data_IF_767331206459
#
_entry.id   IF_767331206459
#
_cell.length_a   1.000
_cell.length_b   1.000
_cell.length_c   1.000
_cell.angle_alpha   90.00
_cell.angle_beta   90.00
_cell.angle_gamma   90.00
#
_symmetry.space_group_name_H-M   'P 1'
#
loop_
_entity.id
_entity.type
_entity.pdbx_description
1 polymer ?
#
# COMPACT_ATOMS: atom_id res chain seq x y z
N UNK A 1 16.93 -55.40 -1.23
CA UNK A 1 16.32 -54.21 -2.39
C UNK A 1 15.65 -53.36 -1.81
N UNK A 2 16.10 -52.28 -0.49
CA UNK A 2 17.21 -51.57 -0.44
C UNK A 2 16.91 -50.52 -1.12
N UNK A 3 16.13 -49.31 -0.19
CA UNK A 3 15.62 -47.94 -0.08
C UNK A 3 14.81 -47.09 -0.42
N UNK A 4 14.39 -46.59 0.34
CA UNK A 4 14.37 -45.01 1.02
C UNK A 4 14.17 -44.24 -0.50
N UNK A 5 13.18 -43.52 -0.59
CA UNK A 5 12.88 -41.95 -0.49
C UNK A 5 11.45 -41.35 -0.65
N UNK A 6 11.23 -40.25 -0.05
CA UNK A 6 9.67 -39.39 0.22
C UNK A 6 9.80 -38.24 -0.63
N UNK A 7 9.20 -37.75 -1.68
CA UNK A 7 8.64 -37.00 -2.32
C UNK A 7 9.01 -35.83 -1.57
N UNK A 8 10.28 -35.18 -2.45
CA UNK A 8 10.99 -34.00 -1.83
C UNK A 8 9.89 -32.68 -2.18
N UNK A 9 9.13 -31.35 -1.43
CA UNK A 9 8.70 -30.43 -1.80
C UNK A 9 9.72 -29.29 -2.70
N UNK A 10 8.41 -28.89 -3.54
CA UNK A 10 9.77 -27.28 -4.60
C UNK A 10 8.52 -26.13 -3.74
N UNK A 11 9.90 -25.70 -3.19
CA UNK A 11 10.06 -24.37 -2.78
C UNK A 11 9.94 -23.55 -3.99
N UNK A 12 8.85 -22.65 -4.86
CA UNK A 12 9.46 -21.43 -5.53
C UNK A 12 9.65 -20.72 -5.03
N UNK A 13 11.12 -20.54 -4.94
CA UNK A 13 11.48 -19.33 -4.47
C UNK A 13 11.81 -18.08 -5.63
N UNK A 14 10.88 -17.02 -5.71
CA UNK A 14 10.79 -16.00 -5.93
C UNK A 14 11.78 -15.08 -6.00
N UNK A 15 13.12 -15.28 -6.52
CA UNK A 15 14.04 -14.09 -6.41
C UNK A 15 13.56 -12.92 -7.35
N UNK A 16 12.94 -11.51 -7.13
CA UNK A 16 13.58 -10.50 -7.73
C UNK A 16 14.93 -9.92 -8.02
N UNK A 17 15.69 -10.49 -9.18
CA UNK A 17 16.66 -9.44 -9.14
C UNK A 17 16.69 -8.39 -9.94
N UNK A 18 16.77 -7.36 -9.78
CA UNK A 18 17.24 -6.28 -10.66
C UNK A 18 18.30 -6.00 -10.95
N UNK A 19 18.96 -5.70 -12.89
CA UNK A 19 20.18 -5.32 -12.82
C UNK A 19 20.51 -4.14 -12.76
N UNK A 20 22.29 -3.56 -12.29
CA UNK A 20 22.16 -2.51 -12.47
C UNK A 20 23.01 -1.49 -13.15
N UNK A 21 22.49 -0.42 -12.77
CA UNK A 21 22.65 0.69 -14.09
C UNK A 21 23.97 1.10 -13.93
N UNK A 22 25.15 1.35 -15.08
CA UNK A 22 26.30 1.92 -14.23
C UNK A 22 26.27 3.27 -15.30
N UNK A 23 26.34 3.73 -14.54
CA UNK A 23 26.87 5.70 -15.01
C UNK A 23 28.57 6.25 -14.58
N UNK A 24 29.55 6.25 -15.59
CA UNK A 24 30.54 6.89 -15.30
C UNK A 24 30.89 8.20 -15.14
N UNK A 25 31.75 8.37 -14.39
CA UNK A 25 32.65 9.66 -14.02
C UNK A 25 32.65 10.18 -12.75
N UNK A 26 33.63 10.44 -11.93
CA UNK A 26 35.00 10.89 -12.54
C UNK A 26 36.02 10.83 -11.37
N UNK A 27 37.14 10.80 -11.74
CA UNK A 27 38.30 11.94 -10.64
C UNK A 27 38.73 11.19 -9.49
N UNK A 28 39.91 10.74 -9.13
CA UNK A 28 41.08 10.48 -8.12
C UNK A 28 40.84 11.79 -6.73
N UNK A 29 41.32 11.29 -5.84
CA UNK A 29 41.69 12.30 -4.48
C UNK A 29 41.99 11.28 -3.71
N UNK A 30 43.48 11.53 -2.68
CA UNK A 30 43.65 10.14 -2.02
C UNK A 30 43.85 11.11 -0.93
N UNK A 31 43.45 9.78 -0.08
CA UNK A 31 43.86 10.34 1.83
C UNK A 31 42.33 9.43 2.46
N UNK A 32 42.58 8.17 3.19
CA UNK A 32 41.33 7.25 3.67
C UNK A 32 40.27 8.19 4.85
N UNK A 33 38.50 8.42 4.09
CA UNK A 33 38.02 9.14 5.14
C UNK A 33 37.28 7.60 5.48
N UNK A 34 36.72 7.52 6.46
CA UNK A 34 35.63 6.86 6.93
C UNK A 34 34.19 7.40 5.93
N UNK A 35 33.65 6.15 4.83
CA UNK A 35 33.12 6.15 4.11
C UNK A 35 31.81 6.60 4.65
N UNK A 36 31.42 8.15 5.06
CA UNK A 36 30.18 8.31 5.48
C UNK A 36 28.94 8.74 3.76
N UNK A 37 28.48 7.67 3.66
CA UNK A 37 27.58 7.72 2.64
C UNK A 37 26.28 8.78 3.16
N UNK A 38 26.48 10.00 3.24
CA UNK A 38 25.43 10.95 3.62
C UNK A 38 24.42 10.37 1.93
N UNK A 39 23.36 10.02 2.40
CA UNK A 39 22.33 9.44 1.65
C UNK A 39 21.43 10.52 1.56
N UNK A 40 21.32 11.33 0.52
CA UNK A 40 20.06 12.38 0.76
C UNK A 40 18.30 11.71 1.34
N UNK A 41 18.03 11.53 2.16
CA UNK A 41 16.86 11.15 3.04
C UNK A 41 16.13 11.70 1.69
N UNK A 42 14.96 11.02 0.78
CA UNK A 42 14.11 11.81 0.15
C UNK A 42 13.62 12.32 0.89
N UNK A 43 13.50 13.67 1.20
CA UNK A 43 12.72 14.43 1.88
C UNK A 43 11.83 14.53 1.10
N UNK A 44 10.82 13.71 1.62
CA UNK A 44 9.56 13.86 1.01
C UNK A 44 8.74 15.28 1.30
N UNK A 45 8.74 15.93 0.30
CA UNK A 45 8.01 17.55 0.80
C UNK A 45 6.90 17.05 1.09
N UNK A 46 6.90 17.30 2.46
CA UNK A 46 5.42 17.29 3.37
C UNK A 46 5.15 18.18 3.80
N UNK A 47 5.41 19.65 2.60
CA UNK A 47 4.82 20.62 2.88
C UNK A 47 3.36 20.69 2.44
N UNK A 48 2.62 19.58 2.55
CA UNK A 48 1.08 19.38 2.25
C UNK A 48 0.60 19.07 2.92
N UNK A 49 -0.60 19.78 3.67
CA UNK A 49 -1.51 19.22 4.34
C UNK A 49 -2.15 18.18 4.33
N UNK A 50 -2.09 16.72 4.73
CA UNK A 50 -2.51 15.66 4.37
C UNK A 50 -3.79 15.10 4.91
N UNK A 51 -4.86 14.40 4.70
CA UNK A 51 -5.32 14.26 4.99
C UNK A 51 -5.48 12.43 4.76
N UNK A 52 -5.64 11.79 5.67
CA UNK A 52 -5.34 9.98 6.18
C UNK A 52 -6.67 9.88 6.26
N UNK A 53 -7.06 8.31 5.59
CA UNK A 53 -8.23 7.19 5.99
C UNK A 53 -7.47 5.93 5.73
N UNK A 54 -8.03 5.07 6.34
CA UNK A 54 -8.17 3.56 6.50
C UNK A 54 -8.88 2.56 5.84
N UNK A 55 -8.78 1.81 4.91
CA UNK A 55 -9.58 0.97 4.44
C UNK A 55 -9.56 -0.43 4.89
N UNK A 56 -10.15 -1.18 5.48
CA UNK A 56 -10.00 -2.49 6.18
C UNK A 56 -10.81 -3.67 4.93
N UNK A 57 -10.53 -4.70 4.26
CA UNK A 57 -11.23 -5.40 3.55
C UNK A 57 -10.36 -6.75 3.64
N UNK A 58 -10.59 -8.02 2.56
CA UNK A 58 -10.73 -8.88 1.98
C UNK A 58 -10.84 -9.15 0.92
N UNK A 59 -9.59 -9.69 -0.21
CA UNK A 59 -9.82 -10.52 -0.76
C UNK A 59 -10.99 -11.69 -1.38
N UNK A 60 -10.75 -12.21 -0.18
CA UNK A 60 -12.26 -13.35 -0.41
C UNK A 60 -13.06 -12.74 0.15
N UNK A 61 -13.27 -11.27 0.54
CA UNK A 61 -14.99 -10.71 0.67
C UNK A 61 -15.15 -9.72 0.00
N UNK A 62 -16.88 -9.49 -0.34
CA UNK A 62 -17.15 -8.46 -0.74
C UNK A 62 -17.54 -7.46 0.33
N UNK A 63 -16.92 -7.30 1.41
CA UNK A 63 -16.68 -6.40 2.30
C UNK A 63 -15.46 -5.27 2.45
N UNK A 64 -15.94 -3.97 2.53
CA UNK A 64 -14.99 -3.14 2.81
C UNK A 64 -15.52 -2.35 3.90
N UNK A 65 -14.29 -1.75 4.80
CA UNK A 65 -14.71 -1.08 6.35
C UNK A 65 -13.81 0.20 5.96
N UNK A 66 -14.46 1.82 6.18
CA UNK A 66 -13.58 2.82 5.76
C UNK A 66 -13.28 3.66 7.36
N UNK A 67 -12.34 4.09 7.74
CA UNK A 67 -12.28 5.17 8.52
C UNK A 67 -11.47 6.45 8.41
N UNK A 68 -11.82 7.85 8.81
CA UNK A 68 -11.52 8.97 8.76
C UNK A 68 -11.87 9.35 7.52
N UNK A 69 -13.84 9.44 7.01
CA UNK A 69 -13.46 10.20 5.94
C UNK A 69 -14.34 11.22 6.24
N UNK A 70 -14.75 12.05 5.50
CA UNK A 70 -15.15 13.72 5.98
C UNK A 70 -17.08 13.60 5.54
N UNK A 71 -17.61 14.00 6.08
CA UNK A 71 -19.05 13.79 5.72
C UNK A 71 -19.46 13.98 4.18
N UNK A 72 -18.65 15.09 3.56
CA UNK A 72 -19.02 15.09 2.15
C UNK A 72 -19.05 14.02 1.68
N UNK A 73 -17.62 13.26 1.64
CA UNK A 73 -16.78 11.90 1.03
C UNK A 73 -17.89 10.78 1.31
N UNK A 74 -18.54 10.84 2.46
CA UNK A 74 -19.51 9.84 2.51
C UNK A 74 -20.52 9.97 1.78
N UNK A 75 -21.20 11.00 1.55
CA UNK A 75 -22.41 11.56 0.92
C UNK A 75 -22.13 11.56 -0.31
N UNK A 76 -20.69 11.37 -1.00
CA UNK A 76 -20.68 11.28 -2.33
C UNK A 76 -20.41 9.57 -2.69
N UNK A 77 -19.69 9.03 -1.29
CA UNK A 77 -19.56 7.46 -1.75
C UNK A 77 -21.25 6.97 -1.29
N UNK A 78 -22.05 7.49 -0.40
CA UNK A 78 -23.79 6.93 -0.94
C UNK A 78 -23.89 6.73 -2.10
N UNK A 79 -23.92 8.19 -2.64
CA UNK A 79 -24.49 8.29 -3.97
C UNK A 79 -24.44 7.19 -5.26
N UNK A 80 -22.77 7.21 -5.20
CA UNK A 80 -22.06 6.20 -5.78
C UNK A 80 -22.56 4.48 -5.46
N UNK A 81 -22.37 4.58 -4.30
CA UNK A 81 -23.08 2.97 -3.92
C UNK A 81 -24.63 3.05 -2.90
N UNK A 82 -25.50 3.60 -4.04
CA UNK A 82 -26.88 3.41 -3.92
C UNK A 82 -27.76 2.77 -2.76
N UNK A 83 -26.58 1.46 -2.26
CA UNK A 83 -27.24 0.89 -1.13
C UNK A 83 -26.64 0.09 -0.32
N UNK A 84 -25.15 0.49 -0.67
CA UNK A 84 -23.95 -0.28 -0.39
C UNK A 84 -23.54 0.05 1.42
N UNK A 85 -23.74 1.28 1.32
CA UNK A 85 -23.32 2.21 2.54
C UNK A 85 -24.03 2.12 3.99
N UNK A 86 -23.02 1.19 5.15
CA UNK A 86 -23.66 1.45 6.28
C UNK A 86 -22.58 1.90 7.06
N UNK A 87 -23.76 2.35 8.31
CA UNK A 87 -22.23 3.17 9.35
C UNK A 87 -22.16 1.80 10.20
N UNK A 88 -20.96 2.11 10.35
CA UNK A 88 -19.99 1.31 11.51
C UNK A 88 -19.29 2.11 12.62
N UNK A 89 -18.88 1.90 13.78
CA UNK A 89 -18.10 2.32 15.13
C UNK A 89 -16.86 2.94 14.37
N UNK A 90 -17.10 4.59 14.15
CA UNK A 90 -15.95 5.36 14.00
C UNK A 90 -15.76 5.25 12.30
N UNK A 91 -16.61 4.77 11.47
CA UNK A 91 -16.53 4.56 9.79
C UNK A 91 -17.57 4.10 9.14
N UNK A 92 -17.65 3.84 7.61
CA UNK A 92 -18.55 3.23 7.30
C UNK A 92 -18.03 1.64 6.57
N UNK A 93 -19.20 1.13 6.31
CA UNK A 93 -18.90 -0.18 5.62
C UNK A 93 -19.58 -0.03 4.45
N UNK A 94 -18.78 -0.55 3.30
CA UNK A 94 -19.26 -0.50 1.89
C UNK A 94 -19.50 -2.00 1.43
N UNK A 95 -20.78 -2.40 0.81
CA UNK A 95 -20.28 -3.67 0.23
C UNK A 95 -19.92 -4.11 -1.17
N UNK A 96 -18.72 -3.62 -1.36
CA UNK A 96 -17.61 -3.87 -2.66
C UNK A 96 -16.44 -4.49 -2.59
N UNK A 97 -15.88 -5.45 -3.17
CA UNK A 97 -14.76 -5.68 -3.47
C UNK A 97 -13.71 -4.65 -3.13
N UNK A 98 -12.16 -5.28 -2.40
CA UNK A 98 -11.30 -4.25 -2.10
C UNK A 98 -10.88 -3.17 -3.39
N UNK A 99 -10.37 -3.96 -4.37
CA UNK A 99 -10.71 -3.28 -5.24
C UNK A 99 -11.30 -2.19 -6.02
N UNK A 100 -12.25 -2.42 -6.05
CA UNK A 100 -13.56 -1.25 -6.65
C UNK A 100 -12.90 -0.34 -5.16
N UNK A 101 -13.22 -0.45 -4.09
CA UNK A 101 -13.08 0.32 -3.18
C UNK A 101 -11.84 1.61 -2.91
N UNK A 102 -10.62 0.39 -3.79
CA UNK A 102 -9.48 1.64 -3.95
C UNK A 102 -9.41 2.15 -5.11
N UNK A 103 -10.11 2.13 -5.80
CA UNK A 103 -9.79 2.67 -7.03
C UNK A 103 -10.91 3.67 -7.03
N UNK A 104 -12.15 3.65 -6.22
CA UNK A 104 -13.23 4.44 -5.64
C UNK A 104 -12.42 5.66 -5.41
N UNK A 105 -11.11 5.30 -4.29
CA UNK A 105 -10.76 6.37 -3.46
C UNK A 105 -9.61 7.09 -4.20
N UNK A 106 -8.97 6.37 -4.98
CA UNK A 106 -7.93 6.84 -6.05
C UNK A 106 -8.83 7.93 -6.61
N UNK A 107 -9.67 7.91 -7.59
CA UNK A 107 -10.95 8.75 -8.15
C UNK A 107 -10.61 10.02 -7.32
N UNK A 108 -10.86 10.03 -5.83
CA UNK A 108 -11.03 11.18 -5.13
C UNK A 108 -9.73 11.69 -4.28
N UNK A 109 -8.94 11.43 -4.97
CA UNK A 109 -7.02 11.74 -5.43
C UNK A 109 -6.54 10.82 -3.95
N UNK A 110 -6.80 10.26 -3.14
CA UNK A 110 -6.48 8.89 -1.83
C UNK A 110 -5.45 8.32 -2.95
N UNK A 111 -4.10 8.24 -2.50
CA UNK A 111 -3.08 7.30 -2.66
C UNK A 111 -2.95 5.85 -1.61
N UNK A 112 -2.64 5.09 -2.16
CA UNK A 112 -1.83 3.94 -0.87
C UNK A 112 -0.27 4.28 -0.31
N UNK A 113 -0.69 4.56 0.98
CA UNK A 113 1.11 4.58 1.45
C UNK A 113 1.45 3.61 2.13
N UNK A 114 0.78 2.93 2.40
CA UNK A 114 0.99 1.26 3.01
C UNK A 114 -0.09 0.03 2.77
N UNK A 115 0.44 -0.93 3.11
CA UNK A 115 -1.05 -1.84 3.40
C UNK A 115 0.05 -3.08 4.04
N UNK A 116 -0.79 -3.58 5.00
CA UNK A 116 -0.95 -4.35 6.34
C UNK A 116 -1.68 -5.40 6.69
N UNK A 117 -1.36 -7.12 6.68
CA UNK A 117 -2.46 -7.75 6.92
C UNK A 117 -1.96 -8.55 5.78
N UNK A 118 -2.77 -10.57 6.35
CA UNK A 118 -2.83 -11.46 5.28
C UNK A 118 -4.54 -12.05 4.79
N UNK A 119 -5.33 -12.67 5.91
CA UNK A 119 -6.46 -12.18 5.34
C UNK A 119 -7.29 -11.80 5.16
N UNK A 120 -7.74 -10.19 6.36
CA UNK A 120 -7.84 -9.25 6.24
C UNK A 120 -6.49 -8.02 6.02
N UNK A 121 -6.85 -7.19 5.02
CA UNK A 121 -5.59 -6.40 4.29
C UNK A 121 -5.91 -4.92 4.89
N UNK A 122 -5.45 -4.51 5.67
CA UNK A 122 -5.20 -2.62 6.00
C UNK A 122 -5.16 -2.41 5.01
N UNK A 123 -5.49 -1.33 4.29
CA UNK A 123 -4.63 0.32 3.81
C UNK A 123 -4.88 1.33 4.29
N UNK A 124 -3.78 1.86 4.68
CA UNK A 124 -3.24 3.63 4.77
C UNK A 124 -3.91 4.47 3.26
N UNK A 125 -4.22 4.88 3.05
CA UNK A 125 -4.34 6.00 1.51
C UNK A 125 -4.31 7.03 2.48
N UNK A 126 -3.92 8.20 1.29
CA UNK A 126 -3.56 9.71 2.04
C UNK A 126 -3.95 10.68 0.61
N UNK A 127 -4.18 11.66 0.64
CA UNK A 127 -4.75 13.13 -0.14
C UNK A 127 -4.16 13.56 0.06
N UNK A 128 -3.51 14.95 -0.96
CA UNK A 128 -3.28 16.11 -0.42
C UNK A 128 -4.63 17.27 -0.04
N UNK A 129 -4.62 18.15 0.77
CA UNK A 129 -5.71 18.91 1.14
C UNK A 129 -5.54 20.44 0.55
#
# INVERSE_FOLDING_TARGET
MTDSQPPTVKESQLACECPPIQSTTSLANAGCPANVVTIPVPILQAEGNFAYITVKGSLHDYTCTIFGLNQAEVQALSKRFDSGVKQCVNGIMVAVPPMEMLNTLAQLSYKVVCSCGEAEICWTMQREV
#
